data_IF_579999472706
#
_entry.id   IF_579999472706
#
_cell.length_a   1.000
_cell.length_b   1.000
_cell.length_c   1.000
_cell.angle_alpha   90.00
_cell.angle_beta   90.00
_cell.angle_gamma   90.00
#
_symmetry.space_group_name_H-M   'P 1'
#
loop_
_entity.id
_entity.type
_entity.pdbx_description
1 polymer ?
#
# COMPACT_ATOMS: atom_id res chain seq x y z
N UNK A 1 1.21 4.76 -12.36
CA UNK A 1 -0.20 4.49 -11.83
C UNK A 1 -0.91 5.58 -11.62
N UNK A 2 -2.71 5.83 -12.37
CA UNK A 2 -3.08 7.27 -12.44
C UNK A 2 -3.25 7.27 -10.59
N UNK A 3 -2.68 8.87 -10.28
CA UNK A 3 -3.21 9.68 -8.94
C UNK A 3 -4.53 8.98 -8.65
N UNK A 4 -5.46 9.35 -9.27
CA UNK A 4 -6.82 8.55 -8.48
C UNK A 4 -6.60 7.10 -7.90
N UNK A 5 -6.18 6.18 -8.51
CA UNK A 5 -6.18 5.28 -7.92
C UNK A 5 -5.26 5.14 -6.70
N UNK A 6 -4.17 5.85 -6.52
CA UNK A 6 -3.31 5.87 -5.43
C UNK A 6 -4.59 6.52 -4.51
N UNK A 7 -5.05 7.52 -4.70
CA UNK A 7 -6.03 8.00 -3.25
C UNK A 7 -7.24 7.09 -3.04
N UNK A 8 -7.33 6.52 -4.12
CA UNK A 8 -8.48 5.19 -3.67
C UNK A 8 -8.45 4.15 -2.80
N UNK A 9 -6.65 3.55 -3.32
CA UNK A 9 -6.62 2.88 -2.70
C UNK A 9 -6.40 3.30 -1.32
N UNK A 10 -5.82 4.82 -0.64
CA UNK A 10 -5.48 5.03 0.41
C UNK A 10 -7.58 5.14 1.44
N UNK A 11 -7.89 5.39 0.37
CA UNK A 11 -9.25 5.58 0.90
C UNK A 11 -10.13 4.03 1.30
N UNK A 12 -9.66 2.90 0.82
CA UNK A 12 -9.96 1.85 0.74
C UNK A 12 -9.71 0.86 1.98
N UNK A 13 -7.82 1.55 2.47
CA UNK A 13 -7.24 1.33 3.37
C UNK A 13 -8.12 1.52 4.62
N UNK A 14 -8.12 3.43 4.82
CA UNK A 14 -9.23 3.85 5.59
C UNK A 14 -10.65 2.59 6.39
N UNK A 15 -11.26 2.43 5.22
CA UNK A 15 -12.45 1.90 4.84
C UNK A 15 -12.37 0.24 5.57
N UNK A 16 -11.38 0.07 5.53
CA UNK A 16 -11.33 -1.33 6.29
C UNK A 16 -10.86 -1.18 7.41
N UNK A 17 -10.79 -0.48 8.47
CA UNK A 17 -10.74 0.04 9.63
C UNK A 17 -11.71 -0.39 10.42
N UNK A 18 -12.94 -0.21 9.56
CA UNK A 18 -14.32 -0.84 10.13
C UNK A 18 -14.78 -2.28 9.74
N UNK A 19 -15.71 -2.67 10.49
CA UNK A 19 -16.12 -4.19 10.17
C UNK A 19 -16.45 -4.04 8.90
N UNK A 20 -15.73 -4.97 7.77
CA UNK A 20 -15.86 -4.92 6.16
C UNK A 20 -15.81 -6.89 6.02
N UNK A 21 -16.03 -7.01 4.69
CA UNK A 21 -16.59 -8.42 4.48
C UNK A 21 -15.40 -8.97 4.11
N UNK A 22 -14.88 -10.24 4.50
CA UNK A 22 -13.89 -10.98 4.12
C UNK A 22 -13.45 -10.64 2.41
N UNK A 23 -14.01 -10.86 1.72
CA UNK A 23 -14.17 -10.62 0.45
C UNK A 23 -13.59 -8.89 0.08
N UNK A 24 -13.71 -8.51 0.79
CA UNK A 24 -13.46 -6.54 0.25
C UNK A 24 -12.06 -6.60 0.93
N UNK A 25 -11.66 -7.23 2.44
CA UNK A 25 -9.95 -7.32 2.51
C UNK A 25 -9.31 -7.85 1.38
N UNK A 26 -9.77 -9.13 0.66
CA UNK A 26 -9.07 -10.04 -0.27
C UNK A 26 -8.73 -9.28 -1.67
N UNK A 27 -9.69 -8.18 -2.00
CA UNK A 27 -9.96 -7.02 -3.37
C UNK A 27 -8.89 -6.09 -2.66
N UNK A 28 -8.79 -5.70 -1.67
CA UNK A 28 -8.05 -4.36 -0.84
C UNK A 28 -6.43 -5.19 -1.10
N UNK A 29 -6.34 -5.99 -0.65
CA UNK A 29 -4.61 -7.03 -0.59
C UNK A 29 -4.17 -7.06 -1.95
N UNK A 30 -4.97 -7.58 -2.91
CA UNK A 30 -4.83 -6.98 -4.49
C UNK A 30 -4.04 -5.49 -4.74
N UNK A 31 -5.28 -5.14 -4.56
CA UNK A 31 -5.25 -3.53 -5.48
C UNK A 31 -4.32 -2.62 -4.42
N UNK A 32 -4.22 -2.92 -3.33
CA UNK A 32 -2.81 -2.33 -2.29
C UNK A 32 -1.71 -2.66 -2.54
N UNK A 33 -1.70 -4.09 -2.87
CA UNK A 33 -0.03 -5.19 -3.39
C UNK A 33 0.60 -4.16 -4.51
N UNK A 34 -0.60 -4.17 -5.62
CA UNK A 34 -0.11 -3.39 -6.83
C UNK A 34 0.09 -2.13 -6.89
N UNK A 35 -0.48 -1.13 -5.98
CA UNK A 35 -0.48 0.46 -5.64
C UNK A 35 1.17 -0.07 -5.10
N UNK A 36 1.33 -0.16 -3.83
CA UNK A 36 2.77 -0.34 -3.25
C UNK A 36 4.06 -0.48 -4.46
N UNK A 37 3.63 -1.88 -4.65
CA UNK A 37 4.50 -2.77 -5.76
C UNK A 37 4.84 -1.86 -7.05
N UNK A 38 3.97 -0.82 -7.80
CA UNK A 38 3.70 0.32 -8.16
C UNK A 38 5.05 1.50 -7.68
N UNK A 39 4.67 1.86 -6.54
CA UNK A 39 5.10 2.95 -5.95
C UNK A 39 6.54 2.72 -6.06
N UNK A 40 7.46 0.82 -5.06
CA UNK A 40 7.80 0.61 -5.20
C UNK A 40 9.24 0.88 -6.37
N UNK A 41 8.69 0.56 -7.77
CA UNK A 41 9.00 0.20 -8.99
C UNK A 41 9.46 2.03 -9.38
N UNK A 42 8.34 2.61 -8.95
CA UNK A 42 8.72 4.10 -9.87
C UNK A 42 9.95 4.65 -8.68
N UNK A 43 10.20 4.67 -7.02
CA UNK A 43 10.86 4.75 -6.35
C UNK A 43 12.25 3.76 -6.91
N UNK A 44 12.16 3.03 -7.33
CA UNK A 44 13.48 2.27 -7.54
C UNK A 44 14.66 3.09 -9.07
N UNK A 45 15.87 3.11 -8.31
CA UNK A 45 16.91 3.51 -9.67
C UNK A 45 17.76 2.68 -10.04
N UNK A 46 17.78 2.26 -11.27
CA UNK A 46 18.11 1.29 -11.89
C UNK A 46 19.93 1.17 -11.41
N UNK A 47 20.65 2.45 -11.10
CA UNK A 47 22.10 2.52 -11.45
C UNK A 47 22.48 3.32 -9.75
N UNK A 48 21.78 3.47 -8.88
CA UNK A 48 21.61 3.95 -7.77
C UNK A 48 21.36 3.20 -6.09
N UNK A 49 21.74 3.52 -5.23
CA UNK A 49 21.23 2.69 -4.50
C UNK A 49 19.77 3.16 -3.63
N UNK A 50 19.03 1.61 -3.56
CA UNK A 50 17.52 1.94 -3.52
C UNK A 50 17.23 2.50 -2.41
N UNK A 51 16.60 3.60 -2.94
CA UNK A 51 16.19 4.93 -1.91
C UNK A 51 15.42 4.26 -0.90
N UNK A 52 15.08 4.95 0.29
CA UNK A 52 14.62 4.95 1.31
C UNK A 52 12.98 4.84 0.93
N UNK A 53 12.71 5.47 0.97
CA UNK A 53 11.12 5.11 0.19
C UNK A 53 10.64 4.28 -0.77
N UNK A 54 11.69 3.59 -1.52
CA UNK A 54 11.46 2.38 -2.56
C UNK A 54 11.01 1.23 -1.47
N UNK A 55 12.18 1.20 -0.52
CA UNK A 55 12.41 -0.11 0.56
C UNK A 55 10.90 0.14 1.50
N UNK A 56 10.44 1.51 2.16
CA UNK A 56 9.05 1.39 2.50
C UNK A 56 8.11 1.07 1.70
N UNK A 57 7.83 1.39 0.59
CA UNK A 57 7.10 0.53 -0.28
C UNK A 57 6.94 -0.72 -0.94
N UNK A 58 8.28 -1.56 -0.78
CA UNK A 58 8.63 -2.58 -0.94
C UNK A 58 8.05 -3.60 0.34
N UNK A 59 8.42 -2.89 1.85
CA UNK A 59 7.51 -3.68 2.79
C UNK A 59 5.92 -3.23 3.06
N UNK A 60 5.94 -2.12 2.93
CA UNK A 60 4.01 -2.43 2.57
C UNK A 60 3.47 -3.00 1.19
N UNK A 61 4.32 -3.34 0.29
CA UNK A 61 3.74 -4.72 -0.55
C UNK A 61 3.96 -5.95 -0.18
N UNK A 62 4.54 -6.14 0.26
CA UNK A 62 4.70 -7.33 0.98
C UNK A 62 4.01 -7.78 2.10
N UNK A 63 3.72 -6.71 2.83
CA UNK A 63 2.48 -7.10 4.24
C UNK A 63 0.95 -6.91 3.55
N UNK A 64 0.99 -6.70 2.17
CA UNK A 64 -0.04 -6.40 1.97
C UNK A 64 -0.38 -8.01 0.20
N UNK A 65 0.58 -8.78 0.53
CA UNK A 65 0.23 -9.68 -0.65
C UNK A 65 -0.61 -10.83 -0.59
N UNK A 66 -1.38 -10.59 -1.54
CA UNK A 66 -2.51 -11.34 -1.64
C UNK A 66 -2.32 -13.11 -1.66
N UNK A 67 -0.66 -13.17 -1.65
CA UNK A 67 -1.38 -14.89 -2.20
C UNK A 67 -0.30 -15.25 -0.93
N UNK A 68 0.45 -14.85 -0.20
CA UNK A 68 0.65 -15.17 1.04
C UNK A 68 -0.03 -13.78 2.39
N UNK A 69 -0.94 -14.19 2.61
CA UNK A 69 -1.59 -12.83 3.62
C UNK A 69 -1.14 -13.16 4.82
N UNK A 70 -0.73 -11.91 5.65
CA UNK A 70 0.21 -11.95 6.66
C UNK A 70 -1.42 -11.89 7.54
N UNK A 71 -1.49 -12.53 8.52
CA UNK A 71 -2.51 -12.26 9.63
C UNK A 71 -1.69 -11.50 10.66
N UNK A 72 -2.27 -10.21 10.75
CA UNK A 72 -1.63 -9.41 11.94
C UNK A 72 -2.56 -9.48 13.26
N UNK A 73 -2.08 -9.13 14.65
CA UNK A 73 -3.45 -8.86 15.27
C UNK A 73 -3.94 -7.48 15.36
N UNK A 74 -4.78 -7.37 16.11
CA UNK A 74 -6.00 -5.88 15.52
C UNK A 74 -5.03 -4.71 15.89
N UNK A 75 -4.17 -4.31 16.70
CA UNK A 75 -3.41 -3.11 16.75
C UNK A 75 -1.95 -3.09 15.76
N UNK A 76 -1.37 -3.87 15.38
CA UNK A 76 -0.33 -3.91 14.21
C UNK A 76 -1.23 -3.80 12.81
N UNK A 77 -2.24 -4.52 12.51
CA UNK A 77 -3.37 -4.01 11.63
C UNK A 77 -3.39 -2.78 10.82
N UNK A 78 -4.31 -2.38 12.27
CA UNK A 78 -4.74 -0.62 12.56
C UNK A 78 -3.79 -0.05 12.31
N UNK A 79 -2.61 0.14 12.53
CA UNK A 79 -1.42 0.67 12.40
C UNK A 79 -1.16 0.25 10.79
N UNK A 80 -1.22 -0.92 10.62
CA UNK A 80 -0.54 -0.64 9.16
C UNK A 80 -1.76 -0.50 7.73
N UNK A 81 -2.60 -0.24 7.78
CA UNK A 81 -3.84 0.37 7.14
C UNK A 81 -3.64 1.85 7.28
N UNK A 82 -3.77 2.73 8.57
CA UNK A 82 -3.22 4.00 8.73
C UNK A 82 -2.38 4.31 8.06
N UNK A 83 -1.30 3.66 8.43
CA UNK A 83 0.55 4.21 7.97
C UNK A 83 0.57 4.09 6.11
N UNK A 84 -0.02 2.82 5.42
CA UNK A 84 -0.26 3.09 4.69
C UNK A 84 -1.01 3.85 3.92
N UNK A 85 -2.03 4.01 4.51
CA UNK A 85 -3.28 4.80 3.74
C UNK A 85 -2.57 6.52 3.71
N UNK A 86 -1.78 6.60 4.94
CA UNK A 86 -1.02 7.91 5.09
C UNK A 86 -0.30 8.35 3.92
N UNK A 87 0.70 6.61 4.04
CA UNK A 87 1.96 6.92 3.46
C UNK A 87 1.74 7.51 1.72
N UNK A 88 0.49 6.51 0.84
CA UNK A 88 -0.05 6.94 -0.34
C UNK A 88 -0.46 8.70 -0.30
N UNK A 89 -0.96 8.86 0.47
CA UNK A 89 -1.86 10.32 0.43
C UNK A 89 -1.00 11.32 0.53
N UNK A 90 0.19 11.02 1.48
CA UNK A 90 1.73 11.80 1.29
C UNK A 90 2.77 11.94 0.16
N UNK A 91 2.52 10.66 -0.83
CA UNK A 91 3.80 10.59 -1.71
C UNK A 91 2.36 10.77 -2.91
N UNK A 92 1.29 10.98 -2.82
CA UNK A 92 0.40 10.62 -3.80
C UNK A 92 0.89 11.54 -5.60
N UNK A 93 1.53 12.48 -5.37
CA UNK A 93 1.84 13.41 -6.33
C UNK A 93 2.80 12.93 -7.28
N UNK A 94 3.92 12.09 -6.22
CA UNK A 94 5.19 11.30 -6.62
C UNK A 94 5.01 10.18 -8.05
N UNK A 95 3.22 10.31 -7.97
CA UNK A 95 2.84 9.19 -9.22
C UNK A 95 2.69 9.92 -10.24
N UNK A 96 2.46 11.09 -10.15
CA UNK A 96 1.84 11.93 -11.60
C UNK A 96 3.14 12.34 -12.04
N UNK A 97 4.86 12.67 -11.86
CA UNK A 97 5.78 12.89 -12.61
C UNK A 97 6.14 11.83 -13.54
#
# INVERSE_FOLDING_TARGET
>A
MPVQIVYATAAMLLIALFPVPESYREILNVIAFGTFGWGAYRNFEPIGPMTALAVVYVIFALLFNPITPVVLPELPSILLHIGGAALLAVTARRFER
#
